data_IF_438942573772
#
_entry.id   IF_438942573772
#
_cell.length_a   1.000
_cell.length_b   1.000
_cell.length_c   1.000
_cell.angle_alpha   90.00
_cell.angle_beta   90.00
_cell.angle_gamma   90.00
#
_symmetry.space_group_name_H-M   'P 1'
#
loop_
_entity.id
_entity.type
_entity.pdbx_description
1 polymer ?
#
# COMPACT_ATOMS: atom_id res chain seq x y z
N UNK A 1 -13.84 -22.95 45.57
CA UNK A 1 -14.51 -24.26 45.12
C UNK A 1 -16.16 -23.49 44.11
N UNK A 2 -15.67 -23.22 42.85
CA UNK A 2 -16.83 -24.21 41.73
C UNK A 2 -16.52 -24.56 40.39
N UNK A 3 -15.97 -25.09 39.66
CA UNK A 3 -15.35 -25.48 38.66
C UNK A 3 -16.94 -25.56 37.45
N UNK A 4 -16.60 -25.30 36.29
CA UNK A 4 -17.23 -25.67 35.49
C UNK A 4 -16.43 -25.46 33.82
N UNK A 5 -15.77 -26.70 33.77
CA UNK A 5 -14.83 -27.48 32.26
C UNK A 5 -15.78 -27.28 31.68
N UNK A 6 -15.74 -26.75 30.28
CA UNK A 6 -16.04 -26.96 28.99
C UNK A 6 -15.70 -28.29 28.09
N UNK A 7 -15.96 -29.49 28.25
CA UNK A 7 -15.60 -30.62 27.35
C UNK A 7 -16.27 -30.08 26.46
N UNK A 8 -15.49 -30.34 25.46
CA UNK A 8 -16.11 -30.81 23.68
C UNK A 8 -15.50 -31.86 23.25
N UNK A 9 -16.56 -33.35 23.38
CA UNK A 9 -15.78 -33.99 23.08
C UNK A 9 -16.14 -34.85 21.42
N UNK A 10 -14.58 -35.21 20.82
CA UNK A 10 -14.75 -35.51 19.46
C UNK A 10 -15.19 -37.03 19.36
N UNK A 11 -16.10 -36.91 17.50
CA UNK A 11 -16.33 -38.42 17.08
C UNK A 11 -16.80 -38.12 15.76
N UNK A 12 -16.02 -38.73 15.38
CA UNK A 12 -16.00 -40.18 14.12
C UNK A 12 -16.40 -39.16 12.76
N UNK A 13 -16.01 -39.68 11.85
CA UNK A 13 -15.82 -41.08 10.77
C UNK A 13 -14.68 -40.86 9.69
N UNK A 14 -13.95 -41.75 9.44
CA UNK A 14 -13.12 -41.95 8.27
C UNK A 14 -13.84 -42.57 7.24
N UNK A 15 -13.37 -42.02 6.16
CA UNK A 15 -13.46 -43.13 4.85
C UNK A 15 -12.57 -43.35 4.13
N UNK A 16 -11.87 -44.42 3.54
CA UNK A 16 -10.82 -44.28 2.76
C UNK A 16 -11.37 -45.01 1.43
N UNK A 17 -11.19 -44.82 0.55
CA UNK A 17 -10.97 -45.41 -0.76
C UNK A 17 -11.60 -45.11 -2.00
N UNK A 18 -10.86 -45.31 -3.05
CA UNK A 18 -9.74 -45.19 -4.13
C UNK A 18 -9.19 -45.10 -5.50
N UNK A 19 -8.40 -45.00 -5.92
CA UNK A 19 -8.22 -44.83 -7.77
C UNK A 19 -8.81 -44.73 -8.62
N UNK A 20 -8.62 -44.25 -9.42
CA UNK A 20 -8.91 -44.62 -10.84
C UNK A 20 -8.19 -44.15 -12.17
N UNK A 21 -6.84 -44.38 -12.53
CA UNK A 21 -6.54 -44.50 -13.57
C UNK A 21 -7.01 -44.30 -14.65
N UNK A 22 -6.73 -43.07 -15.33
CA UNK A 22 -6.86 -43.22 -16.67
C UNK A 22 -6.17 -43.13 -17.45
N UNK A 23 -5.65 -43.80 -18.40
CA UNK A 23 -4.79 -44.07 -19.94
C UNK A 23 -5.50 -43.86 -21.00
N UNK A 24 -5.27 -42.72 -22.14
CA UNK A 24 -5.33 -42.81 -23.13
C UNK A 24 -6.26 -41.72 -23.87
N UNK A 25 -5.42 -40.94 -25.04
CA UNK A 25 -6.04 -40.10 -26.07
C UNK A 25 -5.02 -39.24 -26.44
N UNK A 26 -4.72 -39.81 -27.84
CA UNK A 26 -4.38 -39.01 -28.58
C UNK A 26 -4.08 -37.38 -28.91
N UNK A 27 -3.04 -36.71 -29.46
CA UNK A 27 -2.47 -36.08 -30.52
C UNK A 27 -3.49 -34.41 -31.05
N UNK A 28 -2.84 -33.24 -30.58
CA UNK A 28 -2.56 -32.40 -31.33
C UNK A 28 -1.64 -31.57 -32.03
N UNK A 29 -0.88 -31.54 -32.82
CA UNK A 29 -0.14 -30.34 -32.92
C UNK A 29 -0.73 -28.99 -32.99
N UNK A 30 -0.69 -27.98 -32.12
CA UNK A 30 -1.21 -26.63 -31.77
C UNK A 30 0.48 -25.92 -31.87
N UNK A 31 0.22 -25.19 -33.03
CA UNK A 31 1.27 -23.70 -33.79
C UNK A 31 1.55 -23.03 -32.81
N UNK A 32 2.59 -21.93 -32.45
CA UNK A 32 2.80 -20.96 -32.08
C UNK A 32 1.55 -20.02 -31.58
N UNK A 33 1.08 -19.62 -30.62
CA UNK A 33 0.87 -18.34 -30.32
C UNK A 33 1.73 -17.78 -29.35
N UNK A 34 2.82 -17.00 -30.14
CA UNK A 34 3.46 -16.35 -29.40
C UNK A 34 2.83 -15.01 -28.57
N UNK A 35 2.31 -14.85 -27.61
CA UNK A 35 1.68 -13.67 -27.37
C UNK A 35 2.59 -12.57 -26.48
N UNK A 36 3.03 -11.72 -27.97
CA UNK A 36 4.25 -10.54 -27.83
C UNK A 36 2.79 -9.82 -27.50
N UNK A 37 2.43 -9.34 -26.14
CA UNK A 37 1.27 -8.25 -25.97
C UNK A 37 1.09 -8.05 -24.70
N UNK A 38 2.09 -8.75 -23.41
CA UNK A 38 1.85 -8.69 -22.39
C UNK A 38 2.88 -7.66 -21.38
N UNK A 39 3.87 -6.95 -22.59
CA UNK A 39 4.82 -6.18 -21.78
C UNK A 39 4.30 -4.67 -21.93
N UNK A 40 3.74 -4.46 -22.52
CA UNK A 40 3.31 -3.09 -23.22
C UNK A 40 2.23 -2.48 -21.83
N UNK A 41 1.06 -3.46 -21.47
CA UNK A 41 0.14 -3.16 -20.69
C UNK A 41 0.43 -2.97 -19.27
N UNK A 42 1.68 -3.98 -19.15
CA UNK A 42 2.19 -4.33 -17.80
C UNK A 42 2.99 -2.74 -17.32
N UNK A 43 3.67 -2.29 -18.19
CA UNK A 43 4.81 -1.21 -18.13
C UNK A 43 3.55 0.19 -18.01
N UNK A 44 2.57 0.20 -18.88
CA UNK A 44 1.65 1.16 -18.55
C UNK A 44 0.87 1.55 -17.35
N UNK A 45 0.55 0.08 -16.59
CA UNK A 45 -0.47 -0.14 -15.75
C UNK A 45 0.81 0.10 -14.52
N UNK A 46 2.37 0.01 -14.50
CA UNK A 46 3.50 0.53 -13.88
C UNK A 46 3.49 2.37 -13.36
N UNK A 47 3.42 2.42 -14.77
CA UNK A 47 3.40 4.30 -15.29
C UNK A 47 2.36 4.92 -14.29
N UNK A 48 1.12 4.35 -14.62
CA UNK A 48 -0.04 4.46 -13.73
C UNK A 48 0.06 5.02 -12.34
N UNK A 49 0.30 3.90 -11.81
CA UNK A 49 0.57 3.34 -10.44
C UNK A 49 1.65 4.34 -10.06
N UNK A 50 2.83 4.66 -10.32
CA UNK A 50 4.08 5.48 -10.09
C UNK A 50 3.45 7.09 -9.72
N UNK A 51 2.68 7.45 -10.71
CA UNK A 51 1.95 8.65 -10.81
C UNK A 51 0.84 9.08 -9.88
N UNK A 52 0.17 8.01 -9.93
CA UNK A 52 -0.87 7.96 -8.35
C UNK A 52 -0.29 8.30 -7.02
N UNK A 53 0.45 6.84 -6.79
CA UNK A 53 1.60 7.24 -5.58
C UNK A 53 2.31 8.77 -5.69
N UNK A 54 2.73 9.16 -6.67
CA UNK A 54 3.17 10.13 -6.17
C UNK A 54 2.58 11.96 -6.42
N UNK A 55 1.31 11.37 -6.83
CA UNK A 55 0.53 12.55 -6.61
C UNK A 55 -0.38 12.14 -5.52
N UNK A 56 -0.85 11.38 -4.91
CA UNK A 56 -1.25 10.92 -3.40
C UNK A 56 -0.56 11.78 -2.46
N UNK A 57 0.78 11.31 -2.34
CA UNK A 57 1.62 11.70 -1.33
C UNK A 57 1.94 12.98 -1.59
N UNK A 58 2.34 14.02 -2.71
CA UNK A 58 2.97 15.14 -2.96
C UNK A 58 1.02 15.99 -2.59
N UNK A 59 -0.09 15.71 -2.79
CA UNK A 59 -1.60 16.51 -2.93
C UNK A 59 -1.39 16.24 -1.10
N UNK A 60 -0.83 14.79 -0.33
CA UNK A 60 -1.21 15.27 0.49
C UNK A 60 -0.71 15.83 1.70
N UNK A 61 1.34 15.91 0.99
CA UNK A 61 1.97 17.05 1.79
C UNK A 61 1.45 18.11 1.30
N UNK A 62 1.20 18.60 0.40
CA UNK A 62 0.60 20.26 0.26
C UNK A 62 -0.71 20.31 1.26
N UNK A 63 -1.68 19.71 1.03
CA UNK A 63 -3.15 19.87 2.23
C UNK A 63 -2.74 19.95 3.38
N UNK A 64 -2.12 19.65 4.24
CA UNK A 64 -1.04 19.70 4.97
C UNK A 64 -0.72 21.11 5.96
N UNK A 65 -0.83 21.85 4.68
CA UNK A 65 -0.15 23.35 4.99
C UNK A 65 1.20 23.31 5.59
N UNK A 66 1.66 22.38 5.70
CA UNK A 66 3.50 22.42 5.96
C UNK A 66 4.30 22.13 5.01
N UNK A 67 5.19 23.35 4.90
CA UNK A 67 5.96 23.47 3.95
C UNK A 67 6.91 21.78 3.49
N UNK A 68 6.83 21.35 2.40
CA UNK A 68 7.44 20.06 1.99
C UNK A 68 8.65 19.61 2.59
N UNK A 69 10.02 21.01 3.15
CA UNK A 69 11.23 20.79 3.60
C UNK A 69 11.17 20.76 4.65
N UNK A 70 10.07 20.84 5.77
CA UNK A 70 9.73 20.33 7.05
C UNK A 70 9.25 19.09 7.14
N UNK A 71 8.78 18.07 5.82
CA UNK A 71 8.74 16.88 6.10
C UNK A 71 10.49 15.88 6.32
N UNK A 72 10.19 14.79 7.08
CA UNK A 72 11.36 14.00 7.08
C UNK A 72 10.98 12.55 6.97
N UNK A 73 11.86 11.89 6.10
CA UNK A 73 11.38 10.36 5.83
C UNK A 73 11.50 9.55 7.44
N UNK A 74 11.59 8.55 7.70
CA UNK A 74 12.00 7.61 8.96
C UNK A 74 13.61 6.97 8.48
N UNK A 75 14.29 7.91 9.06
CA UNK A 75 15.64 7.81 9.60
C UNK A 75 16.23 9.00 8.89
N UNK A 76 15.40 10.41 9.02
CA UNK A 76 15.87 11.42 9.11
C UNK A 76 16.15 12.57 8.15
N UNK A 77 16.65 12.53 6.72
CA UNK A 77 16.55 12.53 5.78
C UNK A 77 15.31 13.73 5.37
N UNK A 78 15.52 14.89 5.16
CA UNK A 78 14.55 15.70 4.68
C UNK A 78 14.16 15.39 3.10
N UNK A 79 12.60 15.57 3.31
CA UNK A 79 11.50 15.47 2.34
C UNK A 79 12.09 16.50 0.83
N UNK A 80 12.36 15.90 -0.02
CA UNK A 80 12.77 17.16 -0.86
C UNK A 80 11.24 16.73 -2.36
N UNK A 81 10.66 17.27 -2.77
CA UNK A 81 9.98 16.66 -4.03
C UNK A 81 10.88 16.53 -4.97
N UNK A 82 11.59 16.86 -5.94
CA UNK A 82 12.28 16.88 -6.55
C UNK A 82 13.03 15.43 -6.90
N UNK A 83 13.61 15.25 -4.86
CA UNK A 83 14.36 13.97 -5.04
C UNK A 83 13.10 12.76 -5.05
N UNK A 84 12.16 12.83 -4.02
CA UNK A 84 10.53 11.97 -4.32
C UNK A 84 10.17 11.76 -5.51
N UNK A 85 10.05 12.87 -6.66
CA UNK A 85 10.37 11.93 -7.74
C UNK A 85 10.67 11.48 -8.35
N UNK A 86 11.85 11.48 -8.64
CA UNK A 86 12.87 10.63 -8.97
C UNK A 86 12.85 9.41 -8.62
N UNK A 87 12.74 9.58 -7.12
CA UNK A 87 12.70 7.86 -6.17
C UNK A 87 11.72 7.19 -6.75
N UNK A 88 10.88 7.97 -6.78
CA UNK A 88 9.06 6.69 -7.09
C UNK A 88 9.68 5.87 -8.18
N UNK A 89 9.97 6.12 -9.64
CA UNK A 89 9.85 4.82 -10.49
C UNK A 89 11.01 3.74 -9.84
N UNK A 90 12.17 3.94 -9.12
CA UNK A 90 12.50 3.09 -8.42
C UNK A 90 12.35 2.85 -7.03
N UNK A 91 11.37 3.19 -6.49
CA UNK A 91 10.96 3.00 -4.93
C UNK A 91 10.22 1.06 -5.52
N UNK A 92 10.90 0.33 -5.40
CA UNK A 92 10.10 -1.33 -4.60
C UNK A 92 10.78 -1.50 -3.44
N UNK A 93 10.11 -2.04 -2.24
CA UNK A 93 10.85 -2.91 -1.45
C UNK A 93 10.13 -4.30 -1.78
N UNK A 94 10.39 -5.18 -2.02
CA UNK A 94 9.86 -6.98 -1.61
C UNK A 94 9.08 -6.89 -0.51
N UNK A 95 7.90 -7.90 -0.96
CA UNK A 95 7.07 -7.95 0.05
C UNK A 95 6.14 -9.43 -0.12
N UNK A 96 6.44 -10.39 -0.90
CA UNK A 96 6.00 -11.72 -1.17
C UNK A 96 6.69 -12.49 -2.79
N UNK A 97 5.93 -13.40 -2.88
CA UNK A 97 5.82 -14.04 -4.32
C UNK A 97 4.41 -14.25 -4.28
N UNK A 98 4.43 -14.33 -5.88
CA UNK A 98 3.01 -14.83 -6.34
C UNK A 98 2.66 -15.97 -6.03
N UNK A 99 1.34 -16.88 -6.53
CA UNK A 99 1.48 -18.04 -6.70
C UNK A 99 2.55 -18.82 -7.46
N UNK A 100 2.46 -17.91 -8.72
CA UNK A 100 3.42 -18.55 -9.86
C UNK A 100 4.90 -18.17 -9.69
N UNK A 101 5.68 -17.72 -8.06
CA UNK A 101 6.79 -17.61 -7.98
C UNK A 101 7.28 -16.25 -8.47
N UNK A 102 7.23 -15.47 -8.85
CA UNK A 102 7.47 -14.18 -9.35
C UNK A 102 7.14 -13.41 -7.98
N UNK A 103 9.04 -12.61 -7.87
CA UNK A 103 8.91 -11.71 -6.70
C UNK A 103 7.83 -10.35 -6.57
N UNK A 104 7.11 -9.61 -6.05
CA UNK A 104 6.61 -8.71 -5.72
C UNK A 104 6.75 -7.80 -4.56
N UNK A 105 6.64 -6.74 -5.29
CA UNK A 105 7.02 -5.49 -4.72
C UNK A 105 5.94 -4.35 -4.27
N UNK A 106 6.04 -3.82 -3.50
CA UNK A 106 5.31 -2.28 -2.92
C UNK A 106 5.75 -1.34 -3.04
N UNK A 107 5.19 -0.06 -3.14
CA UNK A 107 6.01 1.26 -2.68
C UNK A 107 5.74 1.82 -1.52
N UNK A 108 6.24 2.02 -0.69
CA UNK A 108 5.91 2.47 1.14
C UNK A 108 6.44 4.03 0.88
N UNK A 109 5.92 4.83 1.53
CA UNK A 109 6.64 6.19 2.26
C UNK A 109 6.05 6.43 3.54
N UNK A 110 6.75 7.37 4.46
CA UNK A 110 6.81 7.52 5.86
C UNK A 110 7.07 8.79 5.73
N UNK A 111 6.41 9.74 6.07
CA UNK A 111 6.97 11.15 6.06
C UNK A 111 6.22 11.53 7.55
N UNK A 112 7.18 12.50 8.37
CA UNK A 112 7.06 12.79 10.01
C UNK A 112 7.08 14.53 9.65
N UNK A 113 6.54 15.14 10.56
CA UNK A 113 6.94 16.46 10.79
C UNK A 113 6.59 16.43 12.31
N UNK A 114 7.42 17.10 13.43
CA UNK A 114 7.56 16.69 14.26
C UNK A 114 7.30 18.28 14.90
N UNK A 115 5.79 18.29 15.57
CA UNK A 115 5.39 19.71 16.14
C UNK A 115 4.56 19.63 17.74
N UNK A 116 4.28 20.19 18.94
CA UNK A 116 3.82 19.54 19.90
C UNK A 116 2.45 20.76 19.16
N UNK A 117 1.39 19.78 19.18
CA UNK A 117 -0.14 20.67 19.51
C UNK A 117 -0.96 20.45 20.27
N UNK A 118 -1.87 21.11 20.74
CA UNK A 118 -2.87 20.87 21.56
C UNK A 118 -4.12 19.91 20.92
N UNK A 119 -4.76 19.42 21.98
CA UNK A 119 -6.05 18.42 21.18
C UNK A 119 -6.47 18.89 20.49
N UNK A 120 -7.17 20.40 20.61
CA UNK A 120 -7.88 21.19 19.55
C UNK A 120 -7.65 21.33 18.26
N UNK A 121 -6.54 21.52 18.49
CA UNK A 121 -5.50 21.81 17.15
C UNK A 121 -5.47 20.67 15.98
N UNK A 122 -4.59 19.39 16.77
CA UNK A 122 -4.74 18.25 15.62
C UNK A 122 -5.99 17.77 15.36
N UNK A 123 -6.81 17.77 16.33
CA UNK A 123 -8.39 17.26 15.75
C UNK A 123 -9.19 18.12 14.66
N UNK A 124 -8.79 20.01 14.76
CA UNK A 124 -9.07 20.40 13.34
C UNK A 124 -8.43 20.11 12.29
N UNK A 125 -6.84 19.78 12.39
CA UNK A 125 -5.64 19.71 11.28
C UNK A 125 -6.11 17.93 10.66
N UNK A 126 -6.67 17.36 11.43
CA UNK A 126 -7.45 16.46 10.97
C UNK A 126 -8.64 16.27 10.52
N UNK A 127 -9.32 17.10 10.69
CA UNK A 127 -10.91 17.46 10.03
C UNK A 127 -10.61 18.26 8.91
N UNK A 128 -9.74 19.26 8.41
CA UNK A 128 -9.21 19.85 7.63
C UNK A 128 -8.96 19.12 6.37
N UNK A 129 -8.52 18.39 6.82
CA UNK A 129 -7.28 17.06 5.92
C UNK A 129 -8.61 16.42 5.21
N UNK A 130 -9.79 15.99 6.27
CA UNK A 130 -10.74 15.05 5.90
C UNK A 130 -11.62 15.95 4.89
N UNK A 131 -12.04 16.84 5.27
CA UNK A 131 -13.11 18.01 4.28
C UNK A 131 -11.96 18.24 2.74
N UNK A 132 -10.67 18.33 3.06
CA UNK A 132 -9.94 18.73 1.67
C UNK A 132 -9.92 17.55 1.17
N UNK A 133 -10.15 16.24 1.29
CA UNK A 133 -10.23 14.87 0.33
C UNK A 133 -11.23 14.83 -0.16
N UNK A 134 -12.45 14.93 0.74
CA UNK A 134 -13.65 14.92 0.16
C UNK A 134 -13.79 15.88 -1.24
N UNK A 135 -13.86 17.11 -1.01
CA UNK A 135 -13.81 17.90 -1.95
C UNK A 135 -13.01 17.50 -3.48
N UNK A 136 -12.30 16.95 -3.16
CA UNK A 136 -11.23 16.20 -4.46
C UNK A 136 -12.52 14.97 -5.05
N UNK A 137 -13.34 14.35 -4.46
CA UNK A 137 -14.31 13.37 -4.50
C UNK A 137 -13.49 12.14 -4.43
N UNK A 138 -12.62 12.04 -2.99
CA UNK A 138 -12.13 11.25 -2.30
C UNK A 138 -12.96 10.72 -1.20
N UNK A 139 -12.86 9.18 -1.17
CA UNK A 139 -13.65 8.98 0.34
C UNK A 139 -12.98 8.45 1.24
N UNK A 140 -12.69 9.51 2.00
CA UNK A 140 -11.95 9.02 3.29
C UNK A 140 -12.32 8.44 4.81
N UNK A 141 -12.17 7.52 5.32
CA UNK A 141 -12.13 7.12 6.43
C UNK A 141 -11.31 6.87 7.78
N UNK A 142 -11.98 6.89 8.79
CA UNK A 142 -11.19 6.85 10.18
C UNK A 142 -10.57 5.16 10.17
N UNK A 143 -9.40 5.06 10.41
CA UNK A 143 -8.55 4.32 10.59
C UNK A 143 -8.56 4.02 12.30
N UNK A 144 -8.38 5.15 13.16
CA UNK A 144 -8.50 5.20 14.88
C UNK A 144 -8.06 6.71 15.25
N UNK A 145 -8.56 6.53 16.43
CA UNK A 145 -8.35 7.81 17.03
C UNK A 145 -7.74 6.84 18.64
N UNK A 146 -7.05 7.80 19.58
CA UNK A 146 -6.57 7.86 20.56
C UNK A 146 -6.64 9.15 21.47
N UNK A 147 -6.62 9.25 22.47
CA UNK A 147 -6.52 10.49 23.32
C UNK A 147 -5.60 11.53 23.30
N UNK A 148 -4.35 10.58 22.05
CA UNK A 148 -3.18 11.70 21.81
C UNK A 148 -3.17 12.04 20.44
N UNK A 149 -3.99 11.18 19.46
CA UNK A 149 -4.21 11.04 17.93
C UNK A 149 -5.71 11.05 17.39
N UNK A 150 -5.39 11.44 16.16
CA UNK A 150 -6.30 11.35 14.89
C UNK A 150 -5.66 10.41 13.78
N UNK A 151 -6.14 9.36 13.40
CA UNK A 151 -5.98 8.74 12.02
C UNK A 151 -7.09 8.27 11.04
N UNK A 152 -6.70 9.13 9.93
CA UNK A 152 -7.55 9.06 9.27
C UNK A 152 -6.88 8.49 7.26
N UNK A 153 -7.38 7.54 6.59
CA UNK A 153 -7.38 7.17 5.76
C UNK A 153 -8.06 7.35 3.78
N UNK A 154 -7.41 7.50 3.30
CA UNK A 154 -7.96 6.61 1.98
C UNK A 154 -7.86 6.22 1.03
N UNK A 155 -7.97 5.16 -0.26
CA UNK A 155 -7.64 4.23 -0.82
C UNK A 155 -7.99 5.25 -2.39
N UNK A 156 -7.02 5.05 -3.56
CA UNK A 156 -7.08 5.56 -4.50
C UNK A 156 -7.46 4.85 -5.44
N UNK A 157 -7.79 4.72 -6.64
CA UNK A 157 -8.44 3.63 -8.01
C UNK A 157 -7.57 2.67 -8.20
N UNK A 158 -6.46 3.07 -8.20
CA UNK A 158 -5.23 2.30 -8.57
C UNK A 158 -4.51 1.42 -7.17
N UNK A 159 -5.41 1.72 -6.01
CA UNK A 159 -4.92 0.65 -5.27
C UNK A 159 -3.72 1.80 -3.86
N UNK A 160 -3.45 2.70 -4.09
CA UNK A 160 -2.47 3.54 -2.91
C UNK A 160 -3.21 4.02 -2.13
N UNK A 161 -3.00 3.54 -1.18
CA UNK A 161 -3.74 3.54 0.56
C UNK A 161 -2.51 4.96 1.25
N UNK A 162 -3.06 5.89 1.02
CA UNK A 162 -2.90 7.07 2.38
C UNK A 162 -3.16 7.15 3.64
N UNK A 163 -2.77 7.08 4.77
CA UNK A 163 -2.89 7.36 6.13
C UNK A 163 -2.52 8.66 6.17
N UNK A 164 -3.33 9.66 6.88
CA UNK A 164 -2.54 10.91 7.96
C UNK A 164 -2.62 10.76 9.21
N UNK A 165 -1.79 10.93 9.66
CA UNK A 165 -2.34 11.41 11.39
C UNK A 165 -1.67 12.90 11.89
N UNK A 166 -2.89 12.81 12.83
CA UNK A 166 -2.51 14.29 13.17
C UNK A 166 -2.78 13.73 14.73
N UNK A 167 -1.73 14.20 15.80
CA UNK A 167 -1.46 13.92 16.74
C UNK A 167 -0.77 14.96 17.75
N UNK A 168 -0.70 15.07 18.95
CA UNK A 168 -0.21 15.63 19.95
C UNK A 168 1.86 15.95 19.76
N UNK A 169 1.91 14.72 19.06
CA UNK A 169 3.33 15.47 18.92
C UNK A 169 4.17 15.80 17.13
N UNK A 170 2.73 15.22 16.35
CA UNK A 170 3.29 16.08 15.12
C UNK A 170 2.40 15.55 14.10
N UNK A 171 2.31 15.36 12.87
CA UNK A 171 1.98 14.96 11.88
C UNK A 171 2.57 13.93 10.78
N UNK A 172 1.97 12.44 10.73
CA UNK A 172 2.86 11.67 10.20
C UNK A 172 1.58 11.62 8.79
N UNK A 173 2.37 11.44 6.86
CA UNK A 173 1.88 10.42 6.22
C UNK A 173 2.61 9.29 5.94
N UNK A 174 1.47 8.27 5.85
CA UNK A 174 2.16 6.90 5.18
C UNK A 174 0.96 6.86 4.37
N UNK A 175 1.79 6.46 2.88
CA UNK A 175 1.76 5.93 1.73
C UNK A 175 1.99 4.61 1.26
N UNK A 176 1.26 3.73 0.96
CA UNK A 176 1.64 2.10 0.52
C UNK A 176 0.80 1.92 -0.97
N UNK A 177 1.59 1.02 -1.37
CA UNK A 177 0.77 0.21 -2.79
C UNK A 177 0.83 -1.06 -1.93
N UNK A 178 -0.98 -1.82 -2.80
CA UNK A 178 -0.49 -3.75 -2.84
C UNK A 178 0.57 -4.12 -2.84
N UNK A 179 0.81 -5.46 -2.33
CA UNK A 179 1.90 -6.02 -3.06
C UNK A 179 1.39 -7.19 -4.06
N UNK A 180 1.58 -6.15 -5.04
CA UNK A 180 0.93 -7.08 -6.74
C UNK A 180 2.28 -6.25 -8.06
N UNK A 181 3.32 -5.24 -7.57
CA UNK A 181 4.12 -4.61 -8.48
C UNK A 181 5.10 -5.60 -8.84
N UNK A 182 5.49 -5.53 -10.13
CA UNK A 182 6.53 -6.12 -10.71
C UNK A 182 7.98 -5.49 -10.09
N UNK A 183 9.44 -5.92 -10.21
CA UNK A 183 10.39 -5.43 -9.60
C UNK A 183 10.63 -3.67 -10.12
N UNK A 184 11.20 -2.98 -9.23
CA UNK A 184 10.82 -1.51 -9.60
C UNK A 184 12.24 -1.42 -10.80
N UNK A 185 12.14 -0.32 -11.49
CA UNK A 185 13.12 -0.17 -12.74
C UNK A 185 14.65 0.12 -12.08
N UNK A 186 15.50 -0.67 -12.86
CA UNK A 186 16.69 -0.51 -12.59
C UNK A 186 16.92 1.18 -12.46
N UNK A 187 18.14 1.21 -11.82
CA UNK A 187 18.59 2.71 -11.81
C UNK A 187 19.59 3.06 -12.45
N UNK A 188 18.96 4.47 -13.39
CA UNK A 188 20.01 4.85 -14.66
C UNK A 188 21.41 5.07 -14.50
N UNK A 189 21.78 4.74 -13.20
CA UNK A 189 22.95 5.07 -12.61
C UNK A 189 23.63 3.90 -12.40
N UNK A 190 23.01 2.33 -12.49
CA UNK A 190 23.70 0.91 -12.60
C UNK A 190 24.39 0.51 -13.63
N UNK A 191 24.76 1.26 -14.92
CA UNK A 191 25.52 1.06 -16.12
C UNK A 191 27.05 1.00 -16.09
#
# INVERSE_FOLDING_TARGET
MNNKVWKSQRVIIGVVLVSSLFLGGCAVHSEKETESGSSSSRVDALADVNKDFEQAVLATVEASGVPANKWFYTGGQQFEVEDFKNYVPIAGSYCGDSADNQMLYRKSVVLKYERTYSTKEYLKISNDMWTHWESRGLNPYEVGADGQSKKIAYQTSKGVLVQFYAGKTGLMILADTECNLPSPEPSPSAS
#
